data_IF_928960981788
#
_entry.id   IF_928960981788
#
_cell.length_a   1.000
_cell.length_b   1.000
_cell.length_c   1.000
_cell.angle_alpha   90.00
_cell.angle_beta   90.00
_cell.angle_gamma   90.00
#
_symmetry.space_group_name_H-M   'P 1'
#
loop_
_entity.id
_entity.type
_entity.pdbx_description
1 polymer ?
#
# COMPACT_ATOMS: atom_id res chain seq x y z
N UNK A 1 3.20 4.82 2.78
CA UNK A 1 4.03 5.84 2.96
C UNK A 1 4.83 6.02 4.13
N UNK A 2 4.62 5.73 5.29
CA UNK A 2 5.41 6.03 6.55
C UNK A 2 7.06 5.57 6.82
N UNK A 3 7.02 4.28 6.20
CA UNK A 3 8.14 3.21 6.37
C UNK A 3 9.11 4.00 5.36
N UNK A 4 8.24 4.66 3.92
CA UNK A 4 9.14 5.35 2.70
C UNK A 4 9.65 7.08 3.22
N UNK A 5 8.96 7.71 4.23
CA UNK A 5 9.26 8.95 4.66
C UNK A 5 10.43 9.33 5.84
N UNK A 6 10.28 7.84 6.69
CA UNK A 6 11.00 7.99 7.93
C UNK A 6 12.13 8.40 7.79
N UNK A 7 12.92 7.53 7.08
CA UNK A 7 14.82 8.55 6.53
C UNK A 7 14.98 9.58 6.18
N UNK A 8 13.75 10.64 5.98
CA UNK A 8 13.53 12.00 5.81
C UNK A 8 13.23 12.44 7.04
N UNK A 9 12.44 12.30 7.86
CA UNK A 9 12.05 13.04 9.36
C UNK A 9 12.73 13.13 10.38
N UNK A 10 14.36 12.68 10.43
CA UNK A 10 15.31 13.08 11.74
C UNK A 10 15.93 13.99 11.03
N UNK A 11 15.46 15.11 9.61
CA UNK A 11 15.92 16.19 9.50
C UNK A 11 15.42 17.66 10.01
N UNK A 12 16.75 17.95 10.84
CA UNK A 12 16.43 19.00 11.40
C UNK A 12 15.66 20.55 10.45
N UNK A 13 14.30 21.07 11.14
CA UNK A 13 13.39 22.04 10.30
C UNK A 13 13.16 21.70 9.73
N UNK A 14 12.79 20.15 9.16
CA UNK A 14 11.72 19.19 8.20
C UNK A 14 10.22 20.30 8.41
N UNK A 15 9.66 20.64 7.28
CA UNK A 15 8.29 21.17 6.96
C UNK A 15 7.93 20.20 5.74
N UNK A 16 7.16 19.06 6.19
CA UNK A 16 6.44 17.80 5.28
C UNK A 16 5.07 18.09 5.12
N UNK A 17 4.15 18.45 4.03
CA UNK A 17 3.83 18.92 3.79
C UNK A 17 3.14 17.55 2.81
N UNK A 18 2.39 16.48 3.19
CA UNK A 18 1.69 15.36 2.62
C UNK A 18 0.43 15.96 1.83
N UNK A 19 -0.17 15.44 0.83
CA UNK A 19 -1.13 15.21 0.04
C UNK A 19 -1.57 14.70 -0.73
N UNK A 20 -3.06 13.74 -0.86
CA UNK A 20 -3.45 12.75 -1.72
C UNK A 20 -4.37 12.92 -2.83
N UNK A 21 -4.12 12.43 -3.72
CA UNK A 21 -5.05 13.01 -4.84
C UNK A 21 -4.82 11.79 -6.36
N UNK A 22 -5.55 12.02 -7.11
CA UNK A 22 -5.55 11.30 -8.27
C UNK A 22 -4.21 11.51 -9.27
N UNK A 23 -4.10 10.15 -9.29
CA UNK A 23 -2.52 9.72 -9.72
C UNK A 23 -2.39 11.19 -11.44
N UNK A 24 -2.94 10.95 -11.84
CA UNK A 24 -2.75 12.18 -13.12
C UNK A 24 -2.49 13.75 -12.64
N UNK A 25 -3.45 13.63 -11.88
CA UNK A 25 -2.98 15.35 -11.01
C UNK A 25 -2.18 15.50 -10.18
N UNK A 26 -1.52 14.10 -9.57
CA UNK A 26 -0.52 14.69 -8.48
C UNK A 26 1.25 14.56 -10.00
N UNK A 27 0.65 13.97 -10.59
CA UNK A 27 1.99 13.74 -11.72
C UNK A 27 1.70 15.48 -12.49
N UNK A 28 0.64 15.67 -12.70
CA UNK A 28 0.53 17.59 -13.43
C UNK A 28 1.63 18.51 -12.62
N UNK A 29 0.66 18.04 -11.42
CA UNK A 29 1.37 19.22 -9.77
C UNK A 29 3.02 19.18 -9.93
N UNK A 30 3.28 17.71 -9.87
CA UNK A 30 4.82 17.21 -9.82
C UNK A 30 5.29 17.90 -11.12
N UNK A 31 5.36 17.72 -11.99
CA UNK A 31 5.80 18.67 -13.34
C UNK A 31 6.17 20.13 -13.32
N UNK A 32 4.59 20.41 -13.12
CA UNK A 32 4.67 22.04 -12.37
C UNK A 32 5.44 22.37 -11.42
N UNK A 33 6.51 21.56 -10.76
CA UNK A 33 7.08 21.93 -9.26
C UNK A 33 6.06 22.57 -8.48
N UNK A 34 4.95 21.99 -8.28
CA UNK A 34 4.20 22.10 -6.94
C UNK A 34 4.46 21.21 -6.28
N UNK A 35 4.92 19.82 -6.15
CA UNK A 35 5.31 18.80 -5.83
C UNK A 35 6.74 18.49 -5.35
N UNK A 36 7.49 17.95 -4.65
CA UNK A 36 9.00 17.75 -4.67
C UNK A 36 8.91 15.83 -5.28
N UNK A 37 8.35 15.60 -4.70
CA UNK A 37 7.85 13.86 -5.27
C UNK A 37 6.59 13.16 -5.15
N UNK A 38 6.30 12.35 -5.70
CA UNK A 38 4.93 11.58 -5.51
C UNK A 38 5.07 10.20 -5.15
N UNK A 39 4.85 9.99 -4.20
CA UNK A 39 4.84 8.65 -3.85
C UNK A 39 3.74 7.84 -4.53
N UNK A 40 3.76 6.37 -5.18
CA UNK A 40 2.87 5.45 -6.07
C UNK A 40 3.47 4.01 -5.94
N UNK A 41 2.12 3.80 -6.41
CA UNK A 41 2.00 1.78 -6.14
C UNK A 41 2.13 1.41 -7.91
N UNK A 42 2.78 2.05 -8.64
CA UNK A 42 2.94 2.43 -10.54
C UNK A 42 3.76 3.58 -10.55
N UNK A 43 4.56 2.98 -11.70
CA UNK A 43 5.29 3.94 -12.09
C UNK A 43 4.94 4.98 -12.77
N UNK A 44 5.19 6.23 -13.31
CA UNK A 44 4.82 7.18 -14.44
C UNK A 44 4.30 6.61 -15.55
N UNK A 45 3.47 6.69 -16.58
CA UNK A 45 2.87 6.35 -17.67
C UNK A 45 4.06 7.27 -19.03
N UNK A 46 5.19 6.21 -19.77
CA UNK A 46 5.64 6.86 -20.71
C UNK A 46 4.99 7.68 -21.53
N UNK A 47 5.10 9.38 -21.31
CA UNK A 47 5.04 10.39 -21.95
C UNK A 47 5.33 11.49 -22.40
N UNK A 48 6.10 11.43 -23.77
CA UNK A 48 7.25 12.90 -23.97
C UNK A 48 6.81 14.04 -23.83
N UNK A 49 5.54 14.29 -23.55
CA UNK A 49 4.82 15.63 -23.06
C UNK A 49 5.11 16.18 -20.65
N UNK A 50 5.29 15.14 -20.68
CA UNK A 50 5.46 14.81 -19.17
C UNK A 50 6.40 14.10 -18.72
N UNK A 51 7.48 15.32 -18.23
CA UNK A 51 9.30 14.77 -17.88
C UNK A 51 9.58 14.68 -16.43
N UNK A 52 8.85 13.63 -16.21
CA UNK A 52 8.64 12.81 -14.49
C UNK A 52 9.80 11.71 -14.94
N UNK A 53 10.38 11.26 -13.75
CA UNK A 53 11.07 9.67 -13.61
C UNK A 53 10.85 8.97 -12.36
N UNK A 54 10.58 8.18 -12.59
CA UNK A 54 10.47 6.93 -11.66
C UNK A 54 11.41 6.25 -11.51
N UNK A 55 11.43 6.48 -9.38
CA UNK A 55 12.57 5.83 -9.27
C UNK A 55 12.23 4.68 -8.23
N UNK A 56 12.16 2.99 -8.37
CA UNK A 56 11.71 2.06 -7.79
C UNK A 56 12.05 2.15 -6.14
N UNK A 57 11.49 1.93 -5.30
CA UNK A 57 12.09 2.21 -3.95
C UNK A 57 11.86 0.58 -3.15
N UNK A 58 11.39 -0.28 -4.05
CA UNK A 58 11.00 -1.66 -3.44
C UNK A 58 9.85 -2.12 -3.71
N UNK A 59 9.42 -3.60 -3.21
CA UNK A 59 8.41 -4.10 -3.17
C UNK A 59 8.10 -4.47 -1.94
N UNK A 60 6.90 -4.73 -0.91
CA UNK A 60 6.39 -5.78 -0.14
C UNK A 60 5.69 -6.97 -0.26
N UNK A 61 5.36 -8.12 0.01
CA UNK A 61 4.40 -8.92 -0.36
C UNK A 61 3.65 -8.75 0.89
N UNK A 62 1.95 -9.18 0.25
CA UNK A 62 1.26 -8.85 1.06
C UNK A 62 0.79 -9.81 1.97
N UNK A 63 0.32 -9.58 3.36
CA UNK A 63 0.15 -10.55 4.39
C UNK A 63 -1.46 -10.08 5.03
N UNK A 64 -2.35 -11.10 5.32
CA UNK A 64 -3.75 -11.01 5.46
C UNK A 64 -3.76 -10.86 6.93
N UNK A 65 -4.44 -9.94 7.39
CA UNK A 65 -4.71 -10.14 8.93
C UNK A 65 -6.39 -9.90 9.14
N UNK A 66 -6.85 -10.25 10.44
CA UNK A 66 -8.25 -10.19 10.90
C UNK A 66 -7.79 -9.98 12.17
N UNK A 67 -9.15 -9.21 12.80
CA UNK A 67 -9.50 -9.04 14.31
C UNK A 67 -9.62 -10.78 14.87
N UNK A 68 -9.19 -11.04 16.16
CA UNK A 68 -9.05 -11.91 17.01
C UNK A 68 -10.51 -12.15 17.18
N UNK A 69 -11.35 -11.76 17.40
CA UNK A 69 -13.01 -11.97 17.15
C UNK A 69 -13.26 -12.69 15.81
N UNK A 70 -12.85 -12.21 14.71
CA UNK A 70 -12.86 -12.45 13.56
C UNK A 70 -12.76 -14.23 13.20
N UNK A 71 -11.07 -13.92 13.60
CA UNK A 71 -10.29 -15.16 13.03
C UNK A 71 -10.54 -16.40 13.88
N UNK A 72 -11.69 -16.29 15.22
CA UNK A 72 -12.07 -17.43 15.94
C UNK A 72 -13.18 -18.18 15.00
N UNK A 73 -13.71 -17.43 14.00
CA UNK A 73 -14.74 -18.34 13.17
C UNK A 73 -14.85 -19.39 12.17
N UNK A 74 -13.21 -18.82 11.82
CA UNK A 74 -13.00 -20.25 11.02
C UNK A 74 -11.61 -20.89 11.51
N UNK A 75 -11.11 -22.67 11.88
CA UNK A 75 -10.44 -23.01 12.08
C UNK A 75 -9.60 -23.69 10.52
N UNK A 76 -10.18 -23.46 9.61
CA UNK A 76 -9.54 -23.20 8.10
C UNK A 76 -8.18 -22.74 8.06
N UNK A 77 -7.02 -23.08 7.63
CA UNK A 77 -5.71 -22.84 7.45
C UNK A 77 -5.50 -21.69 6.27
N UNK A 78 -4.75 -20.97 6.10
CA UNK A 78 -4.79 -19.78 5.48
C UNK A 78 -3.69 -20.66 3.68
N UNK A 79 -4.67 -20.60 2.55
CA UNK A 79 -5.64 -19.30 2.38
C UNK A 79 -6.80 -19.33 2.28
N UNK A 80 -7.32 -20.85 3.33
CA UNK A 80 -8.83 -21.14 2.64
C UNK A 80 -9.69 -20.57 3.32
N UNK A 81 -9.22 -20.12 4.58
CA UNK A 81 -9.94 -19.67 5.92
C UNK A 81 -10.87 -18.23 5.32
N UNK A 82 -10.19 -17.56 4.24
CA UNK A 82 -10.19 -16.70 3.39
C UNK A 82 -11.52 -16.76 2.77
N UNK A 83 -12.43 -17.84 2.95
CA UNK A 83 -13.68 -18.18 1.78
C UNK A 83 -14.82 -18.29 3.02
N UNK A 84 -13.81 -18.27 4.32
CA UNK A 84 -14.90 -18.40 5.48
C UNK A 84 -15.54 -16.83 6.32
N UNK A 85 -14.74 -16.29 5.58
CA UNK A 85 -14.89 -14.37 6.53
C UNK A 85 -15.34 -13.47 5.38
N UNK A 86 -16.11 -12.35 5.72
CA UNK A 86 -15.98 -11.19 5.05
C UNK A 86 -14.55 -10.66 4.69
N UNK A 87 -14.47 -10.29 3.58
CA UNK A 87 -13.04 -9.71 3.66
C UNK A 87 -13.10 -8.23 3.05
N UNK A 88 -12.24 -6.99 3.33
CA UNK A 88 -11.99 -5.74 2.77
C UNK A 88 -10.77 -6.11 1.53
N UNK A 89 -11.04 -4.90 1.12
CA UNK A 89 -10.45 -5.43 0.07
C UNK A 89 -10.03 -3.58 -0.91
N UNK A 90 -8.73 -3.51 -1.30
CA UNK A 90 -8.63 -2.17 -2.02
C UNK A 90 -8.96 -1.99 -3.34
N UNK A 91 -9.50 -1.17 -3.51
CA UNK A 91 -10.44 -0.52 -4.50
C UNK A 91 -9.82 -0.87 -5.74
N UNK A 92 -10.67 -0.93 -6.97
CA UNK A 92 -10.41 -1.54 -8.30
C UNK A 92 -9.03 -0.46 -8.67
N UNK A 93 -9.20 0.51 -8.39
CA UNK A 93 -8.12 1.68 -8.29
C UNK A 93 -6.78 1.93 -7.89
N UNK A 94 -6.16 0.43 -6.91
CA UNK A 94 -4.92 0.35 -6.46
C UNK A 94 -4.46 -0.81 -7.30
N UNK A 95 -2.91 -0.19 -7.28
CA UNK A 95 -2.59 -1.53 -8.58
C UNK A 95 -2.42 -3.25 -8.24
N UNK A 96 -2.43 -3.01 -6.68
CA UNK A 96 -2.50 -4.00 -6.56
C UNK A 96 -3.49 -5.33 -6.53
N UNK A 97 -5.23 -4.52 -6.81
CA UNK A 97 -5.94 -5.06 -6.66
C UNK A 97 -6.56 -5.75 -7.40
N UNK A 98 -5.76 -6.05 -8.78
CA UNK A 98 -6.35 -6.80 -9.77
C UNK A 98 -5.35 -8.23 -9.10
N UNK A 99 -3.94 -8.07 -8.99
CA UNK A 99 -3.19 -9.40 -8.59
C UNK A 99 -3.90 -10.01 -7.16
N UNK A 100 -4.51 -9.52 -6.57
CA UNK A 100 -5.36 -10.05 -5.41
C UNK A 100 -6.30 -11.08 -6.36
N UNK A 101 -6.95 -10.31 -6.85
CA UNK A 101 -7.82 -11.11 -7.85
C UNK A 101 -7.86 -12.28 -8.45
N UNK A 102 -6.81 -12.21 -9.44
CA UNK A 102 -5.78 -12.94 -9.87
C UNK A 102 -5.60 -14.52 -9.22
N UNK A 103 -5.06 -14.33 -8.07
CA UNK A 103 -4.10 -14.69 -7.28
C UNK A 103 -5.79 -15.81 -6.26
N UNK A 104 -7.23 -15.06 -5.94
CA UNK A 104 -8.28 -15.79 -5.62
C UNK A 104 -8.52 -16.67 -6.84
N UNK A 105 -8.34 -16.40 -7.84
CA UNK A 105 -8.81 -17.21 -8.78
C UNK A 105 -7.70 -18.52 -9.23
N UNK A 106 -6.34 -18.39 -8.82
CA UNK A 106 -6.03 -19.32 -8.65
C UNK A 106 -5.43 -20.04 -7.85
N UNK A 107 -6.35 -20.09 -7.18
CA UNK A 107 -6.44 -20.02 -5.74
C UNK A 107 -7.72 -20.94 -5.11
N UNK A 108 -8.32 -20.83 -6.16
CA UNK A 108 -10.10 -21.37 -6.69
C UNK A 108 -11.06 -20.61 -5.10
N UNK A 109 -10.05 -19.60 -4.61
CA UNK A 109 -11.53 -19.07 -3.35
C UNK A 109 -12.51 -18.11 -4.30
N UNK A 110 -13.35 -18.07 -3.43
CA UNK A 110 -14.72 -17.37 -3.65
C UNK A 110 -14.92 -16.46 -2.36
N UNK A 111 -14.03 -15.67 -2.11
CA UNK A 111 -14.21 -14.36 -1.20
C UNK A 111 -15.71 -13.95 -0.98
N UNK A 112 -16.24 -13.70 0.20
CA UNK A 112 -17.20 -12.88 0.40
C UNK A 112 -16.52 -11.14 0.88
N UNK A 113 -16.59 -10.39 -0.38
CA UNK A 113 -16.22 -8.82 -0.69
C UNK A 113 -17.13 -8.15 0.59
N UNK A 114 -17.30 -7.40 1.89
CA UNK A 114 -17.81 -6.93 2.71
C UNK A 114 -17.42 -5.16 2.50
N UNK A 115 -16.30 -4.81 1.72
CA UNK A 115 -16.14 -3.57 1.50
C UNK A 115 -15.03 -3.42 0.51
N UNK A 116 -14.72 -2.00 -0.04
CA UNK A 116 -13.37 -1.54 -0.97
C UNK A 116 -13.39 -0.17 -0.10
N UNK A 117 -11.89 -0.30 -0.50
CA UNK A 117 -11.47 0.80 0.07
C UNK A 117 -10.53 1.68 -0.57
N UNK A 118 -10.60 3.00 -0.69
CA UNK A 118 -8.89 3.47 -1.64
C UNK A 118 -8.15 3.83 -0.63
N UNK A 119 -8.37 4.14 0.58
CA UNK A 119 -7.25 4.60 1.35
C UNK A 119 -7.29 3.28 2.62
N UNK A 120 -5.71 2.87 2.72
CA UNK A 120 -5.42 1.64 3.64
C UNK A 120 -5.12 1.95 5.14
N UNK A 121 -5.19 3.23 5.45
CA UNK A 121 -5.49 3.00 6.71
C UNK A 121 -6.50 3.27 7.09
N UNK A 122 -7.98 3.78 6.50
CA UNK A 122 -9.24 3.48 6.72
C UNK A 122 -9.61 1.63 6.13
N UNK A 123 -8.87 1.40 5.62
CA UNK A 123 -9.68 -0.01 5.10
C UNK A 123 -9.05 -1.14 6.89
N UNK A 124 -7.66 -0.46 7.38
CA UNK A 124 -7.19 -1.40 8.68
C UNK A 124 -8.16 -0.90 9.35
N UNK A 125 -8.53 0.47 9.81
CA UNK A 125 -9.44 0.81 10.67
C UNK A 125 -10.84 -0.14 11.09
N UNK A 126 -11.27 -0.54 10.02
CA UNK A 126 -12.30 -1.47 9.51
C UNK A 126 -12.45 -2.73 10.12
N UNK A 127 -11.29 -3.19 9.14
CA UNK A 127 -10.71 -4.71 9.49
C UNK A 127 -10.67 -4.46 11.28
N UNK A 128 -9.78 -3.61 12.44
CA UNK A 128 -9.85 -3.66 13.30
C UNK A 128 -11.16 -3.64 13.93
N UNK A 129 -11.94 -3.24 13.60
CA UNK A 129 -13.60 -3.17 13.92
C UNK A 129 -14.37 -4.31 14.26
N UNK A 130 -13.51 -5.84 13.15
CA UNK A 130 -13.93 -6.73 12.85
C UNK A 130 -14.87 -6.67 12.12
N UNK A 131 -14.98 -5.84 10.56
CA UNK A 131 -16.21 -5.60 9.77
C UNK A 131 -15.12 -7.15 8.59
N UNK A 132 -14.27 -7.39 8.96
CA UNK A 132 -13.38 -8.08 7.47
C UNK A 132 -12.27 -8.31 7.31
N UNK A 133 -11.44 -9.08 7.36
CA UNK A 133 -10.27 -9.87 6.74
C UNK A 133 -9.47 -8.79 5.65
N UNK A 134 -8.59 -8.37 5.77
CA UNK A 134 -8.03 -7.80 4.90
C UNK A 134 -6.15 -7.42 4.18
N UNK A 135 -5.84 -7.58 3.48
CA UNK A 135 -4.27 -7.04 3.12
C UNK A 135 -4.27 -6.35 3.65
N UNK A 136 -2.52 -6.22 3.94
CA UNK A 136 -1.43 -4.93 4.03
C UNK A 136 0.05 -5.35 3.76
N UNK A 137 0.66 -4.97 3.55
CA UNK A 137 2.10 -4.96 3.23
C UNK A 137 2.73 -5.33 4.39
N UNK A 138 3.85 -6.39 4.22
CA UNK A 138 4.63 -7.36 5.37
C UNK A 138 5.23 -5.81 5.74
N UNK A 139 5.02 -4.60 5.28
CA UNK A 139 5.80 -3.35 6.34
C UNK A 139 4.72 -3.18 7.26
N UNK A 140 3.88 -3.34 7.67
CA UNK A 140 2.40 -2.68 8.43
C UNK A 140 2.56 -3.71 9.61
N UNK A 141 3.32 -4.79 9.88
CA UNK A 141 3.03 -6.46 10.57
C UNK A 141 3.29 -5.40 11.89
N UNK A 142 4.36 -5.47 12.26
CA UNK A 142 4.56 -4.72 13.70
C UNK A 142 3.08 -3.51 13.82
N UNK A 143 2.85 -2.57 13.18
CA UNK A 143 1.71 -1.77 13.60
C UNK A 143 0.77 -2.59 13.76
N UNK A 144 0.24 -3.20 13.40
CA UNK A 144 -1.19 -4.03 13.11
C UNK A 144 -1.03 -5.43 14.21
N UNK A 145 -0.19 -6.07 14.33
CA UNK A 145 -0.32 -7.12 15.41
C UNK A 145 0.03 -6.40 16.81
N UNK A 146 1.53 -5.90 16.82
CA UNK A 146 1.36 -5.29 18.10
C UNK A 146 0.82 -3.81 18.62
N UNK A 147 0.37 -2.77 17.66
CA UNK A 147 -0.47 -1.89 18.57
C UNK A 147 -1.65 -1.76 18.39
N UNK A 148 -2.17 -2.62 16.93
CA UNK A 148 -3.66 -2.71 16.96
C UNK A 148 -4.23 -3.92 17.50
N UNK A 149 -3.63 -5.03 17.91
CA UNK A 149 -3.72 -6.10 18.20
C UNK A 149 -4.57 -7.45 17.27
N UNK A 150 -4.62 -6.86 15.76
CA UNK A 150 -4.59 -7.89 14.68
C UNK A 150 -4.00 -8.98 14.66
N UNK A 151 -4.44 -9.98 14.19
CA UNK A 151 -4.33 -11.57 14.11
C UNK A 151 -3.70 -12.02 12.90
N UNK A 152 -2.24 -12.05 12.50
CA UNK A 152 -1.95 -12.66 10.86
C UNK A 152 -2.64 -14.04 10.55
N UNK A 153 -2.93 -13.92 9.75
CA UNK A 153 -3.92 -15.23 9.21
C UNK A 153 -2.67 -15.69 8.35
N UNK A 154 -2.04 -15.18 7.98
CA UNK A 154 -0.76 -15.79 6.35
C UNK A 154 -0.30 -14.65 5.32
N UNK A 155 0.82 -15.11 5.27
CA UNK A 155 1.41 -14.87 4.61
C UNK A 155 1.12 -15.16 2.86
N UNK A 156 1.04 -14.08 1.84
CA UNK A 156 0.73 -14.13 0.36
C UNK A 156 1.98 -13.64 -0.52
N UNK A 157 3.48 -14.63 -0.57
CA UNK A 157 4.77 -14.23 -1.34
C UNK A 157 4.39 -14.11 -2.70
N UNK A 158 2.86 -14.51 -3.39
CA UNK A 158 2.40 -14.72 -4.82
C UNK A 158 2.29 -13.11 -5.25
N UNK A 159 1.43 -12.09 -4.12
CA UNK A 159 1.11 -10.77 -4.64
C UNK A 159 1.90 -10.04 -3.69
N UNK A 160 2.85 -8.77 -4.42
CA UNK A 160 3.75 -7.92 -4.53
C UNK A 160 3.24 -6.89 -4.66
N UNK A 161 2.76 -5.72 -3.57
CA UNK A 161 2.92 -4.57 -4.17
C UNK A 161 4.31 -3.41 -3.94
N UNK A 162 4.68 -3.02 -5.21
CA UNK A 162 5.73 -2.02 -5.56
C UNK A 162 5.44 -0.49 -4.99
N UNK A 163 6.72 -0.09 -4.98
CA UNK A 163 6.55 1.19 -4.49
C UNK A 163 7.64 2.12 -5.35
N UNK A 164 7.15 3.23 -6.06
CA UNK A 164 7.80 4.22 -6.65
C UNK A 164 7.82 5.57 -5.95
N UNK A 165 9.09 6.10 -6.17
CA UNK A 165 9.21 8.01 -6.02
C UNK A 165 9.04 8.23 -7.14
N UNK A 166 8.61 9.52 -7.67
CA UNK A 166 8.11 10.26 -8.87
C UNK A 166 8.95 11.38 -8.98
N UNK A 167 9.33 11.95 -9.50
CA UNK A 167 10.28 13.26 -9.61
C UNK A 167 10.38 13.54 -10.43
N UNK A 168 10.45 15.25 -10.80
CA UNK A 168 10.40 16.40 -12.45
C UNK A 168 11.85 16.22 -12.48
N UNK A 169 13.16 15.07 -11.91
CA UNK A 169 14.26 15.44 -12.15
C UNK A 169 15.17 14.15 -11.98
N UNK A 170 15.21 13.45 -13.48
CA UNK A 170 15.91 12.26 -13.62
C UNK A 170 17.08 12.03 -12.52
N UNK A 171 17.85 13.04 -11.72
CA UNK A 171 18.75 13.00 -11.05
C UNK A 171 18.54 13.98 -9.94
N UNK A 172 17.66 13.76 -8.73
CA UNK A 172 17.55 14.13 -7.68
C UNK A 172 18.41 14.70 -6.89
N UNK A 173 18.63 16.45 -6.62
CA UNK A 173 19.00 17.17 -6.50
C UNK A 173 18.64 17.20 -4.73
N UNK A 174 17.39 17.16 -4.45
CA UNK A 174 17.12 18.29 -3.19
C UNK A 174 17.72 16.59 -2.64
N UNK A 175 18.24 17.04 -1.15
CA UNK A 175 18.92 16.44 0.08
C UNK A 175 17.67 15.46 0.51
N UNK A 176 16.22 15.89 1.12
CA UNK A 176 15.10 15.25 1.83
C UNK A 176 14.96 14.40 0.80
N UNK A 177 14.15 14.17 -0.51
CA UNK A 177 14.06 13.32 -1.24
C UNK A 177 15.30 12.32 -1.98
N UNK A 178 16.15 12.74 -1.99
CA UNK A 178 17.48 12.15 -2.09
C UNK A 178 17.19 10.61 -0.16
N UNK A 179 17.37 11.19 0.29
CA UNK A 179 16.86 10.32 1.86
C UNK A 179 15.60 9.69 1.53
N UNK A 180 14.81 9.75 1.19
CA UNK A 180 13.70 8.87 0.50
C UNK A 180 13.84 7.86 -0.66
N UNK A 181 14.91 8.26 -1.71
CA UNK A 181 15.46 7.23 -2.35
C UNK A 181 16.45 6.57 -1.95
N UNK A 182 16.86 6.54 -0.91
CA UNK A 182 17.77 5.33 0.18
C UNK A 182 19.15 5.92 -0.57
N UNK A 183 19.16 7.52 -1.39
CA UNK A 183 20.52 7.82 -1.95
C UNK A 183 21.31 8.45 -0.49
#
# INVERSE_FOLDING_TARGET
ARHLLLPATDTEGLHLLCSEGEFDDLLADLALHRLDVVLADRPAPVNPNLKVYSHALGEAALMWYASPALRALSDAAFPACLDQMPLLLPSRHAAVRARIDDWFDRKSLRPHVAGEFEDSALLATFGESGLGAFPATEWSHDELTGQRGLQLLGRCDEVVEHFYAISAERRVQHPLVQKVLGQ
#
